data_IF_635539410028
#
_entry.id   IF_635539410028
#
_cell.length_a   1.000
_cell.length_b   1.000
_cell.length_c   1.000
_cell.angle_alpha   90.00
_cell.angle_beta   90.00
_cell.angle_gamma   90.00
#
_symmetry.space_group_name_H-M   'P 1'
#
loop_
_entity.id
_entity.type
_entity.pdbx_description
1 polymer ?
#
# COMPACT_ATOMS: atom_id res chain seq x y z
N UNK A 1 15.24 -2.65 -1.26
CA UNK A 1 13.90 -2.50 -1.78
C UNK A 1 12.71 -2.72 -0.56
N UNK A 2 11.56 -2.14 -0.71
CA UNK A 2 10.85 -2.50 0.43
C UNK A 2 10.52 -3.53 0.54
N UNK A 3 10.44 -4.01 1.70
CA UNK A 3 9.38 -5.57 2.00
C UNK A 3 7.85 -5.59 1.81
N UNK A 4 7.29 -6.26 1.53
CA UNK A 4 5.72 -6.70 1.41
C UNK A 4 4.92 -5.27 2.09
N UNK A 5 5.40 -5.94 3.73
CA UNK A 5 4.67 -5.50 4.77
C UNK A 5 4.91 -4.09 4.72
N UNK A 6 6.02 -3.28 4.65
CA UNK A 6 6.79 -1.79 4.36
C UNK A 6 5.91 -1.00 3.36
N UNK A 7 5.74 -2.08 2.20
CA UNK A 7 4.77 -1.47 1.30
C UNK A 7 3.29 -1.13 1.20
N UNK A 8 2.75 -2.22 1.79
CA UNK A 8 1.32 -2.16 2.36
C UNK A 8 1.12 -0.94 3.08
N UNK A 9 2.27 -1.09 4.31
CA UNK A 9 1.98 0.07 5.40
C UNK A 9 2.29 1.42 4.94
N UNK A 10 2.99 1.83 3.61
CA UNK A 10 3.44 3.01 3.08
C UNK A 10 2.36 3.04 2.30
N UNK A 11 1.43 2.10 1.05
CA UNK A 11 0.33 2.84 0.90
C UNK A 11 -0.89 3.06 1.72
N UNK A 12 -0.99 2.41 2.82
CA UNK A 12 -2.04 2.71 3.76
C UNK A 12 -1.96 3.84 4.20
N UNK A 13 -0.80 4.77 4.68
CA UNK A 13 -0.08 5.55 5.45
C UNK A 13 -0.11 6.79 4.47
N UNK A 14 -0.13 6.55 3.09
CA UNK A 14 -0.13 7.80 1.91
C UNK A 14 -1.37 7.53 1.66
N UNK A 15 -2.33 7.17 1.81
CA UNK A 15 -3.97 7.21 1.66
C UNK A 15 -4.20 7.84 2.67
N UNK A 16 -3.77 7.52 3.80
CA UNK A 16 -4.22 8.25 5.13
C UNK A 16 -4.36 9.87 5.43
N UNK A 17 -2.61 10.09 5.24
CA UNK A 17 -2.23 11.03 4.46
C UNK A 17 -2.35 12.23 3.96
N UNK A 18 -3.66 11.63 2.64
CA UNK A 18 -4.07 12.50 1.34
C UNK A 18 -2.52 12.29 0.93
N UNK A 19 -1.30 11.96 0.24
CA UNK A 19 -0.61 12.13 -0.37
C UNK A 19 -0.87 12.42 -1.68
N UNK A 20 0.26 12.93 -2.83
CA UNK A 20 0.05 13.05 -4.11
C UNK A 20 -0.24 11.72 -4.81
N UNK A 21 -1.39 12.07 -5.23
CA UNK A 21 -1.82 10.64 -6.69
C UNK A 21 -1.40 9.81 -7.14
N UNK A 22 -0.08 10.65 -7.60
CA UNK A 22 1.12 9.79 -8.63
C UNK A 22 1.98 9.25 -7.83
N UNK A 23 2.07 9.34 -6.36
CA UNK A 23 2.84 8.81 -5.26
C UNK A 23 2.23 7.06 -5.03
N UNK A 24 1.28 7.65 -4.74
CA UNK A 24 -0.15 6.28 -4.17
C UNK A 24 -0.21 5.34 -5.18
N UNK A 25 -0.57 5.91 -6.76
CA UNK A 25 -0.29 5.16 -7.84
C UNK A 25 0.73 4.01 -8.30
N UNK A 26 2.22 4.68 -8.17
CA UNK A 26 3.36 4.20 -8.16
C UNK A 26 3.36 2.83 -7.07
N UNK A 27 2.80 3.19 -5.62
CA UNK A 27 2.68 1.92 -4.42
C UNK A 27 1.99 1.07 -4.70
N UNK A 28 0.65 1.15 -5.10
CA UNK A 28 -0.57 0.83 -5.65
C UNK A 28 0.18 -0.15 -6.84
N UNK A 29 0.85 0.22 -7.98
CA UNK A 29 1.32 -0.70 -9.33
C UNK A 29 2.31 -1.25 -8.89
N UNK A 30 3.14 -1.42 -7.58
CA UNK A 30 4.62 -2.23 -7.13
C UNK A 30 3.65 -3.60 -6.58
N UNK A 31 2.48 -2.99 -5.85
CA UNK A 31 1.78 -3.84 -4.67
C UNK A 31 0.90 -5.28 -5.90
N UNK A 32 0.15 -4.55 -6.93
CA UNK A 32 -0.18 -5.20 -7.31
C UNK A 32 0.76 -6.40 -8.42
N UNK A 33 1.91 -5.44 -9.05
CA UNK A 33 3.16 -6.04 -9.16
C UNK A 33 3.64 -7.68 -8.71
N UNK A 34 3.41 -7.13 -7.43
CA UNK A 34 3.80 -8.30 -6.29
C UNK A 34 2.72 -9.67 -6.11
N UNK A 35 1.27 -9.16 -6.15
CA UNK A 35 0.52 -10.06 -6.27
C UNK A 35 -0.06 -9.75 -4.47
N UNK A 36 0.34 -8.89 -4.46
CA UNK A 36 0.02 -8.47 -2.70
C UNK A 36 -1.47 -7.98 -2.09
N UNK A 37 -2.10 -8.55 -1.35
CA UNK A 37 -3.76 -7.92 -0.83
C UNK A 37 -3.72 -6.52 0.00
N UNK A 38 -4.31 -5.22 -0.31
CA UNK A 38 -4.14 -4.33 0.10
C UNK A 38 -5.92 -4.51 1.42
N UNK A 39 -6.28 -5.44 0.75
CA UNK A 39 -7.65 -5.43 1.79
C UNK A 39 -7.03 -6.78 3.68
N UNK A 40 -5.64 -6.50 3.45
CA UNK A 40 -5.51 -7.57 4.77
C UNK A 40 -5.48 -6.87 6.09
N UNK A 41 -5.81 -5.12 6.02
CA UNK A 41 -6.20 -4.33 7.50
C UNK A 41 -7.43 -4.99 7.75
N UNK A 42 -8.73 -5.71 7.40
CA UNK A 42 -9.40 -5.64 8.08
C UNK A 42 -9.27 -7.40 8.46
N UNK A 43 -8.81 -7.81 9.28
CA UNK A 43 -9.00 -8.97 10.43
C UNK A 43 -9.30 -8.27 11.45
N UNK A 44 -10.42 -8.50 11.86
CA UNK A 44 -11.33 -8.35 13.32
C UNK A 44 -10.51 -9.04 14.05
N UNK A 45 -10.27 -7.84 15.26
CA UNK A 45 -10.36 -8.19 16.67
C UNK A 45 -10.12 -7.23 17.53
#
# INVERSE_FOLDING_TARGET
>A
MLTDEMLLDSYHMAVELKLEREFITLLLAEIHKRNLDTDSGSILH
#
